data_IF_444562051380
#
_entry.id   IF_444562051380
#
_cell.length_a   1.000
_cell.length_b   1.000
_cell.length_c   1.000
_cell.angle_alpha   90.00
_cell.angle_beta   90.00
_cell.angle_gamma   90.00
#
_symmetry.space_group_name_H-M   'P 1'
#
loop_
_entity.id
_entity.type
_entity.pdbx_description
1 polymer ?
#
# COMPACT_ATOMS: atom_id res chain seq x y z
N UNK A 4 -5.80 -8.16 -18.04
CA UNK A 4 -5.57 -9.10 -16.90
C UNK A 4 -4.29 -8.92 -16.06
N UNK A 5 -3.02 -8.82 -16.59
CA UNK A 5 -1.85 -8.60 -15.79
C UNK A 5 -1.87 -7.24 -15.02
N UNK A 6 -2.34 -6.12 -15.59
CA UNK A 6 -2.46 -4.85 -14.76
C UNK A 6 -3.40 -4.98 -13.60
N UNK A 7 -4.50 -5.67 -13.72
CA UNK A 7 -5.53 -5.86 -12.71
C UNK A 7 -4.90 -6.68 -11.53
N UNK A 8 -4.17 -7.70 -11.95
CA UNK A 8 -3.43 -8.67 -11.06
C UNK A 8 -2.37 -8.09 -10.16
N UNK A 9 -1.45 -7.27 -10.80
CA UNK A 9 -0.38 -6.57 -10.10
C UNK A 9 -1.00 -5.55 -9.11
N UNK A 10 -2.01 -4.77 -9.62
CA UNK A 10 -2.72 -3.73 -8.86
C UNK A 10 -3.34 -4.27 -7.58
N UNK A 11 -4.15 -5.34 -7.76
CA UNK A 11 -4.79 -6.02 -6.62
C UNK A 11 -3.85 -6.57 -5.58
N UNK A 12 -2.73 -7.21 -6.04
CA UNK A 12 -1.78 -7.74 -5.15
C UNK A 12 -1.00 -6.74 -4.28
N UNK A 13 -0.67 -5.54 -4.89
CA UNK A 13 -0.27 -4.31 -4.34
C UNK A 13 -1.24 -3.67 -3.32
N UNK A 14 -2.64 -3.79 -3.61
CA UNK A 14 -3.81 -3.39 -2.83
C UNK A 14 -3.81 -4.31 -1.53
N UNK A 15 -3.45 -5.63 -1.70
CA UNK A 15 -3.12 -6.51 -0.53
C UNK A 15 -1.91 -6.07 0.32
N UNK A 16 -0.81 -5.55 -0.25
CA UNK A 16 0.27 -5.00 0.51
C UNK A 16 -0.14 -3.71 1.25
N UNK A 17 -0.91 -2.87 0.56
CA UNK A 17 -1.53 -1.66 1.11
C UNK A 17 -2.30 -1.95 2.40
N UNK A 18 -3.27 -2.98 2.32
CA UNK A 18 -4.04 -3.51 3.54
C UNK A 18 -3.23 -4.08 4.62
N UNK A 19 -2.15 -4.93 4.30
CA UNK A 19 -1.20 -5.42 5.26
C UNK A 19 -0.50 -4.39 6.09
N UNK A 20 -0.01 -3.37 5.35
CA UNK A 20 0.69 -2.28 5.91
C UNK A 20 -0.12 -1.29 6.70
N UNK A 21 -1.34 -0.88 6.33
CA UNK A 21 -2.18 -0.22 7.34
C UNK A 21 -2.37 -1.02 8.56
N UNK A 22 -2.65 -2.30 8.37
CA UNK A 22 -2.96 -3.14 9.50
C UNK A 22 -1.83 -3.35 10.49
N UNK A 23 -0.63 -3.61 10.04
CA UNK A 23 0.59 -3.84 10.81
C UNK A 23 0.91 -2.53 11.56
N UNK A 24 0.82 -1.32 10.90
CA UNK A 24 0.86 -0.04 11.57
C UNK A 24 -0.28 0.21 12.62
N UNK A 25 -1.54 0.04 12.31
CA UNK A 25 -2.53 0.19 13.43
C UNK A 25 -2.42 -0.88 14.49
N UNK A 26 -1.98 -2.15 14.29
CA UNK A 26 -1.62 -3.08 15.45
C UNK A 26 -0.54 -2.67 16.38
N UNK A 27 0.55 -2.21 15.80
CA UNK A 27 1.59 -1.52 16.48
C UNK A 27 1.24 -0.25 17.18
N UNK A 28 0.33 0.60 16.62
CA UNK A 28 -0.29 1.78 17.32
C UNK A 28 -1.19 1.44 18.57
N UNK A 29 -2.06 0.44 18.49
CA UNK A 29 -3.11 0.10 19.41
C UNK A 29 -2.60 -0.26 20.84
N UNK B 4 6.65 -2.62 -18.40
CA UNK B 4 5.98 -1.39 -18.84
C UNK B 4 4.80 -0.93 -17.91
N UNK B 5 3.57 -1.21 -18.30
CA UNK B 5 2.38 -0.83 -17.56
C UNK B 5 2.24 -1.44 -16.19
N UNK B 6 2.74 -2.69 -16.02
CA UNK B 6 2.85 -3.36 -14.78
C UNK B 6 3.80 -2.65 -13.83
N UNK B 7 4.91 -2.06 -14.33
CA UNK B 7 5.88 -1.18 -13.48
C UNK B 7 5.11 0.03 -13.04
N UNK B 8 4.32 0.72 -13.96
CA UNK B 8 3.66 1.96 -13.64
C UNK B 8 2.65 1.83 -12.55
N UNK B 9 1.73 0.84 -12.78
CA UNK B 9 0.62 0.54 -11.85
C UNK B 9 1.24 0.08 -10.58
N UNK B 10 2.29 -0.81 -10.57
CA UNK B 10 3.03 -1.13 -9.43
C UNK B 10 3.64 0.08 -8.67
N UNK B 11 4.32 1.09 -9.38
CA UNK B 11 4.90 2.34 -8.73
C UNK B 11 3.91 3.29 -8.08
N UNK B 12 2.77 3.49 -8.75
CA UNK B 12 1.60 4.16 -8.23
C UNK B 12 0.93 3.42 -7.06
N UNK B 13 0.75 2.10 -7.04
CA UNK B 13 0.25 1.37 -5.88
C UNK B 13 1.34 1.50 -4.86
N UNK B 14 2.63 1.50 -5.24
CA UNK B 14 3.74 1.70 -4.30
C UNK B 14 3.70 3.07 -3.63
N UNK B 15 3.35 4.14 -4.36
CA UNK B 15 3.04 5.38 -3.71
C UNK B 15 1.89 5.42 -2.66
N UNK B 16 0.76 4.72 -2.86
CA UNK B 16 -0.33 4.44 -1.89
C UNK B 16 0.28 3.74 -0.69
N UNK B 17 1.17 2.79 -0.93
CA UNK B 17 1.90 2.00 0.12
C UNK B 17 2.65 2.94 1.05
N UNK B 18 3.51 3.88 0.50
CA UNK B 18 4.08 4.93 1.35
C UNK B 18 3.14 5.88 1.98
N UNK B 19 2.09 6.31 1.21
CA UNK B 19 1.07 7.25 1.71
C UNK B 19 0.30 6.76 2.89
N UNK B 20 -0.33 5.60 2.78
CA UNK B 20 -0.99 5.04 3.96
C UNK B 20 -0.10 4.67 5.13
N UNK B 21 1.02 3.97 4.95
CA UNK B 21 2.04 3.93 5.99
C UNK B 21 2.51 5.33 6.64
N UNK B 22 2.91 6.38 5.86
CA UNK B 22 3.09 7.65 6.53
C UNK B 22 1.79 8.35 7.11
N UNK B 23 0.62 8.24 6.53
CA UNK B 23 -0.65 8.63 7.13
C UNK B 23 -0.95 7.97 8.43
N UNK B 24 -0.80 6.65 8.46
CA UNK B 24 -1.04 5.82 9.62
C UNK B 24 0.00 6.03 10.74
N UNK B 25 1.30 6.16 10.41
CA UNK B 25 2.22 6.61 11.40
C UNK B 25 2.03 8.04 11.89
N UNK B 26 1.70 9.00 11.00
CA UNK B 26 1.31 10.34 11.35
C UNK B 26 0.15 10.37 12.28
N UNK B 27 -0.92 9.66 12.04
CA UNK B 27 -2.02 9.51 12.99
C UNK B 27 -1.68 8.75 14.33
N UNK B 28 -0.94 7.60 14.20
CA UNK B 28 -0.47 6.82 15.31
C UNK B 28 0.42 7.50 16.39
N UNK B 29 1.38 8.25 15.88
CA UNK B 29 2.36 8.95 16.76
C UNK B 29 1.95 10.38 17.16
#
# INVERSE_FOLDING_TARGET
SNALIVNSVLLFLAFVVFLLVTLAILTAL
SNALIVNSVLLFLAFVVFLLVTLAILTAL
#
